data_IF_854863189385
#
_entry.id   IF_854863189385
#
_cell.length_a   1.000
_cell.length_b   1.000
_cell.length_c   1.000
_cell.angle_alpha   90.00
_cell.angle_beta   90.00
_cell.angle_gamma   90.00
#
_symmetry.space_group_name_H-M   'P 1'
#
loop_
_entity.id
_entity.type
_entity.pdbx_description
1 polymer ?
#
# COMPACT_ATOMS: atom_id res chain seq x y z
N UNK A 1 11.41 -52.91 8.80
CA UNK A 1 11.47 -51.41 9.71
C UNK A 1 12.08 -50.26 8.67
N UNK A 2 11.17 -49.13 9.14
CA UNK A 2 11.08 -48.63 8.55
C UNK A 2 11.61 -47.41 9.23
N UNK A 3 12.33 -46.38 8.92
CA UNK A 3 12.18 -45.08 8.84
C UNK A 3 12.99 -43.76 7.92
N UNK A 4 12.10 -43.37 6.93
CA UNK A 4 12.65 -42.27 6.18
C UNK A 4 13.48 -41.30 7.32
N UNK A 5 14.98 -41.00 6.07
CA UNK A 5 15.72 -39.64 6.22
C UNK A 5 14.96 -38.72 5.49
N UNK A 6 14.07 -38.13 5.60
CA UNK A 6 13.68 -36.71 4.32
C UNK A 6 14.06 -35.85 4.70
N UNK A 7 15.14 -35.00 4.61
CA UNK A 7 15.57 -33.59 4.41
C UNK A 7 14.47 -32.86 3.90
N UNK A 8 13.94 -31.87 4.56
CA UNK A 8 12.92 -30.76 4.05
C UNK A 8 13.87 -29.77 3.50
N UNK A 9 14.64 -29.62 2.62
CA UNK A 9 14.79 -28.47 2.26
C UNK A 9 13.74 -27.32 1.99
N UNK A 10 13.81 -26.29 3.21
CA UNK A 10 12.92 -25.52 3.11
C UNK A 10 12.52 -24.42 1.80
N UNK A 11 11.64 -24.44 1.04
CA UNK A 11 11.64 -23.72 -0.08
C UNK A 11 11.80 -22.47 0.46
N UNK A 12 12.37 -21.62 -0.03
CA UNK A 12 12.65 -20.16 -0.04
C UNK A 12 11.70 -19.84 -0.64
N UNK A 13 10.30 -19.93 -0.51
CA UNK A 13 8.79 -19.37 -0.69
C UNK A 13 8.75 -17.63 -0.71
N UNK A 14 9.89 -16.96 -1.79
CA UNK A 14 9.45 -16.04 -1.98
C UNK A 14 8.27 -15.40 -2.41
N UNK A 15 7.46 -14.59 -1.61
CA UNK A 15 6.07 -14.31 -1.84
C UNK A 15 4.77 -14.29 -3.11
N UNK A 16 4.63 -15.41 -3.36
CA UNK A 16 3.89 -15.72 -4.77
C UNK A 16 3.15 -15.04 -4.90
N UNK A 17 3.33 -13.72 -6.15
CA UNK A 17 2.50 -12.88 -6.59
C UNK A 17 1.36 -12.78 -7.16
N UNK A 18 1.15 -14.13 -7.23
CA UNK A 18 -0.90 -14.49 -7.27
C UNK A 18 -1.47 -14.32 -5.75
N UNK A 19 -1.04 -14.48 -4.92
CA UNK A 19 -1.31 -13.80 -3.32
C UNK A 19 -1.70 -12.62 -3.28
N UNK A 20 -0.68 -11.63 -3.76
CA UNK A 20 -0.75 -10.11 -3.77
C UNK A 20 -1.87 -9.57 -4.65
N UNK A 21 -2.18 -10.16 -5.61
CA UNK A 21 -3.71 -9.65 -6.68
C UNK A 21 -4.54 -9.81 -6.28
N UNK A 22 -4.76 -11.28 -5.51
CA UNK A 22 -6.22 -11.78 -4.77
C UNK A 22 -5.68 -11.01 -3.27
N UNK A 23 -5.37 -10.85 -2.74
CA UNK A 23 -4.84 -9.61 -1.69
C UNK A 23 -6.03 -7.96 -2.10
N UNK A 24 -4.97 -7.93 -3.04
CA UNK A 24 -5.60 -6.43 -3.92
C UNK A 24 -7.42 -6.81 -3.80
N UNK A 25 -7.80 -7.49 -4.59
CA UNK A 25 -9.24 -7.88 -5.10
C UNK A 25 -9.93 -7.76 -3.66
N UNK A 26 -9.59 -8.52 -2.87
CA UNK A 26 -10.38 -8.79 -1.26
C UNK A 26 -9.96 -7.10 -0.75
N UNK A 27 -9.38 -6.15 -1.21
CA UNK A 27 -8.91 -5.12 -0.20
C UNK A 27 -10.38 -4.12 -0.60
N UNK A 28 -10.67 -4.31 -2.26
CA UNK A 28 -11.14 -3.50 -2.85
C UNK A 28 -12.96 -3.05 -1.68
N UNK A 29 -12.95 -4.46 -1.25
CA UNK A 29 -14.47 -4.51 -0.21
C UNK A 29 -14.48 -3.19 1.11
N UNK A 30 -12.70 -3.00 1.66
CA UNK A 30 -12.38 -2.35 2.59
C UNK A 30 -12.54 -0.94 2.47
N UNK A 31 -12.77 -0.51 1.29
CA UNK A 31 -13.01 1.16 1.02
C UNK A 31 -14.08 1.93 1.48
N UNK A 32 -14.97 1.05 1.83
CA UNK A 32 -16.27 1.55 2.62
C UNK A 32 -15.84 1.94 3.92
N UNK A 33 -15.27 0.94 4.75
CA UNK A 33 -14.75 1.08 6.53
C UNK A 33 -13.74 2.53 6.01
N UNK A 34 -12.75 2.66 5.14
CA UNK A 34 -11.84 3.54 5.13
C UNK A 34 -12.40 4.85 4.74
N UNK A 35 -13.28 4.73 3.83
CA UNK A 35 -14.23 5.94 3.85
C UNK A 35 -14.94 6.57 4.91
N UNK A 36 -16.16 5.85 5.81
CA UNK A 36 -16.35 6.10 6.53
C UNK A 36 -15.68 6.65 7.82
N UNK A 37 -14.21 6.02 8.16
CA UNK A 37 -13.65 6.22 8.78
C UNK A 37 -12.35 7.86 9.00
N UNK A 38 -12.49 7.89 7.77
CA UNK A 38 -11.84 9.27 7.35
C UNK A 38 -12.94 10.67 7.56
N UNK A 39 -13.76 10.27 6.87
CA UNK A 39 -14.90 11.09 7.61
C UNK A 39 -15.26 11.82 8.82
N UNK A 40 -14.36 11.24 9.77
CA UNK A 40 -13.94 11.90 10.80
C UNK A 40 -13.32 12.75 11.60
N UNK A 41 -11.97 13.04 10.21
CA UNK A 41 -11.45 13.84 10.34
C UNK A 41 -11.87 15.32 9.59
N UNK A 42 -11.34 16.35 10.10
CA UNK A 42 -11.53 17.66 9.03
C UNK A 42 -10.08 17.98 8.49
N UNK A 43 -8.90 17.12 8.94
CA UNK A 43 -7.47 17.89 8.03
C UNK A 43 -7.11 16.15 7.74
N UNK A 44 -6.06 16.38 6.47
CA UNK A 44 -5.29 15.73 6.01
C UNK A 44 -4.16 14.73 7.17
N UNK A 45 -2.99 15.77 7.52
CA UNK A 45 -2.26 15.67 8.65
C UNK A 45 -2.91 14.73 9.38
N UNK A 46 -3.68 15.22 10.46
CA UNK A 46 -4.32 14.15 11.19
C UNK A 46 -5.04 12.89 11.07
N UNK A 47 -5.43 12.25 10.08
CA UNK A 47 -5.21 11.25 9.52
C UNK A 47 -4.14 10.10 9.31
N UNK A 48 -3.23 11.14 8.24
CA UNK A 48 -2.28 10.72 7.83
C UNK A 48 -1.40 10.08 8.97
N UNK A 49 -1.58 11.08 10.19
CA UNK A 49 -0.37 10.94 11.34
C UNK A 49 -0.99 9.78 12.30
N UNK A 50 -2.62 9.63 12.30
CA UNK A 50 -3.26 8.30 13.19
C UNK A 50 -2.68 7.00 12.25
N UNK A 51 -2.70 6.80 11.11
CA UNK A 51 -2.51 5.74 9.96
C UNK A 51 -0.99 5.40 10.44
N UNK A 52 -0.35 6.62 10.08
CA UNK A 52 1.27 6.42 10.80
C UNK A 52 1.55 5.52 12.37
N UNK A 53 1.01 6.01 12.85
CA UNK A 53 0.46 5.62 14.41
C UNK A 53 0.27 4.20 14.50
N UNK A 54 -0.71 3.96 13.76
CA UNK A 54 -1.34 2.31 13.94
C UNK A 54 0.18 1.31 13.33
N UNK A 55 0.08 1.79 11.97
CA UNK A 55 1.28 0.79 11.29
C UNK A 55 2.96 0.93 12.35
N UNK A 56 3.05 1.81 12.44
CA UNK A 56 4.00 1.88 13.89
C UNK A 56 3.99 1.30 14.56
N UNK A 57 3.18 1.22 15.30
CA UNK A 57 2.99 -0.13 16.54
C UNK A 57 2.89 -1.48 15.96
N UNK A 58 2.21 -1.60 14.80
CA UNK A 58 1.77 -3.04 14.48
C UNK A 58 3.58 -3.20 13.65
N UNK A 59 4.24 -2.48 12.80
CA UNK A 59 5.65 -2.92 12.85
C UNK A 59 6.42 -3.01 14.26
N UNK A 60 6.64 -2.54 14.62
CA UNK A 60 7.13 -2.55 16.00
C UNK A 60 7.04 -3.42 16.69
N UNK A 61 5.34 -3.63 17.15
CA UNK A 61 4.95 -5.26 17.42
C UNK A 61 5.76 -6.53 16.96
N UNK A 62 6.07 -6.54 15.61
CA UNK A 62 6.12 -7.72 14.94
C UNK A 62 7.90 -7.70 14.58
N UNK A 63 8.49 -6.49 15.03
CA UNK A 63 10.19 -6.79 15.02
C UNK A 63 10.20 -7.31 16.92
N UNK A 64 9.62 -6.71 17.31
CA UNK A 64 9.76 -7.37 18.94
C UNK A 64 9.81 -8.70 19.39
N UNK A 65 9.61 -9.96 18.25
CA UNK A 65 9.35 -10.95 18.39
C UNK A 65 10.63 -11.70 17.71
N UNK A 66 11.92 -12.11 18.48
CA UNK A 66 12.80 -12.44 17.37
C UNK A 66 12.34 -13.97 17.32
N UNK A 67 13.14 -14.10 15.86
CA UNK A 67 12.72 -15.90 15.13
C UNK A 67 11.56 -15.43 14.54
N UNK A 68 10.42 -14.61 14.59
CA UNK A 68 8.97 -14.91 14.07
C UNK A 68 9.19 -14.24 12.74
N UNK A 69 10.04 -13.62 12.45
CA UNK A 69 10.16 -12.71 11.24
C UNK A 69 9.66 -13.19 9.53
N UNK A 70 10.54 -14.57 9.68
CA UNK A 70 9.74 -15.18 8.73
C UNK A 70 8.51 -15.51 8.97
N UNK A 71 7.84 -15.42 9.57
CA UNK A 71 6.09 -15.93 9.68
C UNK A 71 5.35 -14.58 9.73
N UNK A 72 5.93 -13.49 10.60
CA UNK A 72 4.74 -12.63 10.76
C UNK A 72 5.56 -11.59 9.91
N UNK A 73 6.65 -11.71 9.12
CA UNK A 73 7.00 -10.26 7.89
C UNK A 73 5.63 -10.39 6.37
N UNK A 74 5.13 -11.71 6.00
CA UNK A 74 4.55 -11.75 5.13
C UNK A 74 3.26 -10.62 5.61
N UNK A 75 2.55 -11.19 6.85
CA UNK A 75 1.88 -10.15 7.71
C UNK A 75 1.48 -8.92 7.89
N UNK A 76 2.78 -8.90 8.11
CA UNK A 76 3.46 -6.90 8.30
C UNK A 76 3.14 -6.29 6.85
N UNK A 77 3.67 -6.94 6.47
CA UNK A 77 3.94 -6.25 4.57
C UNK A 77 2.37 -6.06 4.06
N UNK A 78 0.61 -7.41 4.45
CA UNK A 78 -0.77 -7.62 3.79
C UNK A 78 -0.70 -5.92 4.72
N UNK A 79 -0.72 -5.95 6.17
CA UNK A 79 -1.12 -4.76 7.29
C UNK A 79 -0.53 -3.22 6.94
N UNK A 80 0.64 -3.48 6.17
CA UNK A 80 1.44 -2.06 5.51
C UNK A 80 0.58 -1.58 4.29
N UNK A 81 0.50 -2.61 3.90
CA UNK A 81 -0.15 -2.14 2.06
C UNK A 81 -1.85 -1.69 2.36
N UNK A 82 -2.61 -2.93 3.66
CA UNK A 82 -3.64 -1.75 3.81
C UNK A 82 -4.14 -0.67 4.37
N UNK A 83 -3.09 -0.74 5.03
CA UNK A 83 -2.95 0.45 5.95
C UNK A 83 -2.96 1.54 4.62
N UNK A 84 -1.76 1.41 3.45
CA UNK A 84 -1.36 2.55 2.56
C UNK A 84 -2.70 3.14 1.96
N UNK A 85 -3.24 1.81 1.89
CA UNK A 85 -4.89 2.06 0.53
C UNK A 85 -5.21 2.82 1.20
N UNK A 86 -5.89 2.62 2.89
CA UNK A 86 -6.97 2.98 3.58
C UNK A 86 -6.24 4.55 3.81
N UNK A 87 -5.24 5.09 4.09
CA UNK A 87 -4.99 6.32 4.29
C UNK A 87 -4.85 7.03 2.48
N UNK A 88 -4.39 6.12 1.47
CA UNK A 88 -4.76 7.17 0.68
C UNK A 88 -6.54 7.27 -0.11
N UNK A 89 -7.19 6.94 0.57
CA UNK A 89 -8.51 6.72 0.10
C UNK A 89 -9.62 7.50 1.14
N UNK A 90 -8.79 7.46 2.44
CA UNK A 90 -8.95 8.71 3.39
C UNK A 90 -8.40 10.11 3.34
N UNK A 91 -7.61 10.61 2.54
CA UNK A 91 -7.15 11.49 1.90
C UNK A 91 -7.91 12.25 0.82
N UNK A 92 -8.36 11.17 -0.20
CA UNK A 92 -9.70 11.41 -0.95
C UNK A 92 -10.76 12.22 -0.53
N UNK A 93 -11.40 11.36 0.51
CA UNK A 93 -12.38 11.37 1.15
C UNK A 93 -12.38 13.47 1.92
N UNK A 94 -11.45 13.70 2.44
CA UNK A 94 -11.40 14.62 3.20
C UNK A 94 -10.73 16.15 2.21
N UNK A 95 -10.74 15.76 1.32
CA UNK A 95 -10.10 16.41 0.20
C UNK A 95 -11.79 16.59 -0.81
N UNK A 96 -12.84 15.86 -0.41
CA UNK A 96 -14.27 15.88 -0.93
C UNK A 96 -14.37 16.01 -2.16
N UNK A 97 -13.12 14.45 -3.03
CA UNK A 97 -12.85 14.04 -4.19
C UNK A 97 -13.89 12.93 -4.19
N UNK A 98 -14.32 12.64 -5.25
CA UNK A 98 -14.72 11.52 -5.62
C UNK A 98 -13.82 10.52 -5.67
N UNK A 99 -14.35 9.12 -5.19
CA UNK A 99 -12.87 8.14 -4.97
C UNK A 99 -13.59 7.25 -6.11
N UNK A 100 -12.88 6.41 -6.84
CA UNK A 100 -12.86 5.46 -7.65
C UNK A 100 -11.78 4.25 -7.24
N UNK A 101 -12.29 3.56 -6.09
CA UNK A 101 -11.01 2.61 -5.19
C UNK A 101 -10.20 2.24 -5.99
N UNK A 102 -10.66 1.50 -7.13
CA UNK A 102 -10.16 0.93 -7.82
C UNK A 102 -9.12 1.22 -8.44
N UNK A 103 -9.28 2.56 -9.24
CA UNK A 103 -8.33 3.28 -10.06
C UNK A 103 -7.51 4.44 -9.61
N UNK A 104 -7.89 5.05 -8.55
CA UNK A 104 -7.34 6.03 -7.89
C UNK A 104 -6.19 5.26 -6.92
N UNK A 105 -6.88 3.76 -6.35
CA UNK A 105 -5.40 3.42 -5.82
C UNK A 105 -4.50 2.56 -7.00
N UNK A 106 -4.70 2.35 -8.16
CA UNK A 106 -3.76 1.76 -8.72
C UNK A 106 -3.08 2.93 -9.51
N UNK A 107 -3.54 4.06 -9.62
CA UNK A 107 -2.87 5.15 -10.19
C UNK A 107 -1.89 5.39 -8.86
N UNK A 108 -2.36 5.54 -7.83
CA UNK A 108 -1.29 6.07 -6.91
C UNK A 108 -0.27 5.17 -6.46
N UNK A 109 -0.33 4.14 -6.57
CA UNK A 109 0.43 3.13 -6.49
C UNK A 109 1.70 3.27 -7.46
N UNK A 110 1.24 3.82 -8.91
CA UNK A 110 1.92 3.50 -10.06
C UNK A 110 3.08 4.81 -9.78
N UNK A 111 2.23 6.02 -9.46
CA UNK A 111 3.21 7.36 -9.01
C UNK A 111 4.15 7.02 -7.65
N UNK A 112 3.46 6.17 -6.86
CA UNK A 112 4.10 6.08 -5.21
C UNK A 112 5.42 5.34 -5.42
N UNK A 113 5.48 3.68 -6.59
CA UNK A 113 6.48 2.94 -6.98
C UNK A 113 7.65 3.56 -7.98
N UNK A 114 6.96 4.68 -8.40
CA UNK A 114 7.78 4.84 -9.71
C UNK A 114 7.94 4.30 -11.13
N UNK A 115 6.88 3.83 -11.10
CA UNK A 115 6.04 3.37 -12.78
C UNK A 115 5.45 4.33 -13.58
N UNK A 116 5.23 5.08 -13.03
CA UNK A 116 4.41 6.60 -13.73
C UNK A 116 5.57 7.78 -13.31
N UNK A 117 5.27 8.61 -13.95
CA UNK A 117 5.59 9.91 -13.91
C UNK A 117 4.69 10.73 -13.42
N UNK A 118 4.57 11.32 -12.18
CA UNK A 118 3.56 12.33 -12.06
C UNK A 118 2.51 12.84 -12.99
N UNK A 119 3.62 13.91 -13.76
CA UNK A 119 3.36 14.32 -15.12
C UNK A 119 2.58 13.43 -15.82
N UNK A 120 2.78 12.24 -15.94
CA UNK A 120 1.48 11.28 -17.19
C UNK A 120 -0.12 11.11 -16.55
N UNK A 121 0.09 10.84 -15.06
CA UNK A 121 -1.07 11.04 -13.95
C UNK A 121 -2.03 12.26 -15.28
N UNK A 122 -1.18 13.76 -14.72
CA UNK A 122 -2.38 14.38 -15.44
C UNK A 122 -2.67 14.55 -16.80
N UNK A 123 -2.26 13.35 -17.27
CA UNK A 123 -2.20 13.78 -19.05
C UNK A 123 -3.42 12.20 -19.04
N UNK A 124 -3.23 11.16 -18.15
CA UNK A 124 -4.51 10.04 -17.61
C UNK A 124 -5.96 10.39 -17.49
N UNK A 125 -5.52 11.90 -15.96
CA UNK A 125 -6.48 11.94 -15.91
C UNK A 125 -7.89 13.30 -16.55
N UNK A 126 -6.93 13.89 -17.57
CA UNK A 126 -7.51 14.32 -18.45
C UNK A 126 -7.73 14.06 -20.16
N UNK A 127 -7.17 12.80 -19.77
CA UNK A 127 -7.92 11.93 -20.94
C UNK A 127 -9.21 11.11 -20.15
N UNK A 128 -8.72 10.92 -19.07
CA UNK A 128 -10.77 10.27 -18.48
C UNK A 128 -11.54 11.51 -18.36
N UNK A 129 -10.96 12.38 -18.06
CA UNK A 129 -12.57 13.44 -18.47
C UNK A 129 -12.73 13.92 -19.75
N UNK A 130 -11.93 13.00 -20.67
CA UNK A 130 -12.22 13.69 -22.38
C UNK A 130 -12.62 12.40 -22.78
N UNK A 131 -13.12 11.34 -21.73
CA UNK A 131 -13.28 9.62 -22.15
C UNK A 131 -14.69 9.19 -21.05
N UNK A 132 -14.97 9.94 -20.48
CA UNK A 132 -16.10 10.23 -19.28
C UNK A 132 -17.65 9.80 -20.05
N UNK A 133 -17.47 9.49 -21.34
CA UNK A 133 -18.98 9.23 -21.50
C UNK A 133 -18.91 7.77 -22.61
N UNK A 134 -17.83 6.69 -23.11
CA UNK A 134 -18.34 5.85 -23.35
C UNK A 134 -17.53 4.42 -23.00
N UNK A 135 -17.37 4.15 -21.77
CA UNK A 135 -17.33 2.68 -21.08
C UNK A 135 -17.10 2.73 -19.70
N UNK A 136 -17.67 2.92 -18.90
CA UNK A 136 -18.13 2.58 -17.05
C UNK A 136 -17.39 1.44 -17.22
N UNK A 137 -16.37 0.63 -16.63
CA UNK A 137 -16.24 -0.93 -15.96
C UNK A 137 -14.84 -1.50 -17.00
N UNK A 138 -14.36 -1.29 -17.98
CA UNK A 138 -13.14 -1.78 -18.10
C UNK A 138 -12.31 -1.39 -17.46
N UNK A 139 -12.05 -1.92 -15.84
CA UNK A 139 -11.00 -1.93 -14.81
C UNK A 139 -9.63 -1.65 -15.32
N UNK A 140 -8.80 -0.72 -14.59
CA UNK A 140 -7.45 -1.10 -14.17
C UNK A 140 -7.06 -2.31 -14.99
N UNK A 141 -6.23 -2.54 -16.33
CA UNK A 141 -6.07 -4.23 -16.45
C UNK A 141 -5.22 -4.57 -15.76
N UNK A 142 -5.47 -5.93 -15.33
CA UNK A 142 -4.85 -6.88 -14.58
C UNK A 142 -3.49 -6.93 -15.36
N UNK A 143 -3.24 -6.62 -16.26
CA UNK A 143 -1.48 -6.49 -16.35
C UNK A 143 -0.79 -5.05 -15.99
N UNK A 144 -1.69 -4.13 -15.94
CA UNK A 144 -1.35 -2.79 -14.90
C UNK A 144 -1.02 -2.98 -13.56
N UNK A 145 -2.65 -3.58 -12.87
CA UNK A 145 -2.02 -4.03 -11.50
C UNK A 145 -1.11 -4.83 -11.48
N UNK A 146 -0.70 -5.88 -12.37
CA UNK A 146 0.19 -6.97 -11.76
C UNK A 146 2.00 -6.05 -12.22
N UNK A 147 1.87 -5.08 -12.72
CA UNK A 147 3.55 -4.56 -13.39
C UNK A 147 3.44 -4.02 -12.09
N UNK A 148 2.01 -3.08 -11.32
CA UNK A 148 2.39 -1.95 -10.24
C UNK A 148 2.55 -3.14 -9.14
N UNK A 149 1.75 -4.17 -8.70
CA UNK A 149 2.49 -4.93 -8.03
C UNK A 149 3.35 -5.63 -7.52
N UNK A 150 3.91 -6.25 -8.84
CA UNK A 150 5.77 -6.40 -8.68
C UNK A 150 6.46 -5.50 -8.20
N UNK A 151 6.31 -4.01 -8.79
CA UNK A 151 7.05 -3.04 -8.22
C UNK A 151 7.07 -2.78 -6.91
N UNK A 152 5.65 -2.45 -6.51
CA UNK A 152 5.15 -2.32 -4.90
C UNK A 152 5.77 -3.42 -4.49
N UNK A 153 5.90 -4.45 -4.46
CA UNK A 153 6.22 -6.07 -3.67
C UNK A 153 7.64 -5.81 -3.60
N UNK A 154 8.46 -5.45 -4.99
CA UNK A 154 10.14 -5.25 -4.41
C UNK A 154 10.61 -4.10 -4.05
N UNK A 155 9.27 -2.96 -3.89
CA UNK A 155 10.19 -1.38 -3.09
C UNK A 155 9.65 -1.94 -1.45
N UNK A 156 8.84 -2.58 -1.52
CA UNK A 156 8.18 -3.04 0.21
C UNK A 156 9.48 -4.45 0.48
N UNK A 157 9.32 -5.31 -0.64
CA UNK A 157 10.95 -6.11 -0.21
C UNK A 157 12.00 -6.32 -0.22
N UNK A 158 12.56 -4.96 -1.03
CA UNK A 158 13.58 -4.69 -0.53
C UNK A 158 14.32 -3.76 0.60
N UNK A 159 13.13 -2.96 1.35
CA UNK A 159 13.05 -2.48 2.11
C UNK A 159 13.02 -3.40 4.31
N UNK A 160 12.31 -4.29 3.89
CA UNK A 160 12.08 -5.98 4.70
C UNK A 160 13.41 -6.36 4.74
N UNK A 161 13.87 -6.80 3.32
CA UNK A 161 15.37 -7.92 3.39
C UNK A 161 16.28 -6.54 4.31
N UNK A 162 16.47 -5.08 3.99
CA UNK A 162 17.35 -4.28 4.84
C UNK A 162 17.00 -4.34 6.35
N UNK A 163 15.96 -4.50 6.92
CA UNK A 163 15.45 -4.94 8.22
C UNK A 163 16.26 -5.91 8.97
N UNK A 164 16.23 -6.75 8.20
CA UNK A 164 17.18 -8.37 8.63
C UNK A 164 18.45 -7.82 9.22
N UNK A 165 19.17 -6.89 8.33
CA UNK A 165 20.57 -6.91 8.85
C UNK A 165 20.68 -5.98 9.92
N UNK A 166 19.60 -5.32 10.73
CA UNK A 166 20.13 -4.59 11.72
C UNK A 166 19.62 -5.16 13.42
N UNK A 167 19.02 -6.16 13.17
CA UNK A 167 18.30 -7.31 14.54
C UNK A 167 19.07 -7.58 14.98
N UNK A 168 20.82 -7.18 15.58
CA UNK A 168 21.12 -7.60 17.21
C UNK A 168 21.21 -6.68 17.60
N UNK A 169 20.20 -5.25 17.83
CA UNK A 169 20.36 -4.76 19.16
C UNK A 169 18.65 -4.76 19.66
N UNK A 170 18.24 -5.32 20.26
CA UNK A 170 16.67 -5.67 20.95
C UNK A 170 15.56 -4.57 20.91
N UNK A 171 16.17 -3.33 21.37
CA UNK A 171 15.54 -1.87 21.10
C UNK A 171 15.29 -0.80 19.98
N UNK A 172 16.63 -1.45 19.13
CA UNK A 172 16.56 -0.27 17.63
C UNK A 172 15.39 -1.66 17.17
N UNK A 173 15.48 -2.63 16.95
CA UNK A 173 14.83 -4.11 15.73
C UNK A 173 13.02 -3.03 15.69
N UNK A 174 12.59 -3.01 17.10
CA UNK A 174 11.36 -2.07 17.17
C UNK A 174 10.67 -1.10 16.56
N UNK A 175 11.63 -0.27 16.08
CA UNK A 175 11.89 1.16 16.56
C UNK A 175 12.14 1.23 15.16
N UNK A 176 12.96 0.71 14.18
CA UNK A 176 13.28 0.80 13.02
C UNK A 176 12.08 -0.02 12.08
N UNK A 177 11.70 -1.19 12.61
CA UNK A 177 10.60 -1.80 12.12
C UNK A 177 8.61 -1.41 11.90
N UNK A 178 8.74 -0.37 12.95
CA UNK A 178 7.46 0.71 13.61
C UNK A 178 7.76 1.95 12.50
N UNK A 179 9.05 2.37 12.22
CA UNK A 179 9.30 3.56 11.42
C UNK A 179 9.20 3.32 9.88
N UNK A 180 9.78 2.62 9.51
CA UNK A 180 9.69 2.23 8.24
C UNK A 180 8.22 2.22 7.44
N UNK A 181 7.28 1.67 8.30
CA UNK A 181 5.77 0.74 8.37
C UNK A 181 5.28 2.78 8.34
N UNK A 182 5.53 3.17 9.25
CA UNK A 182 5.05 5.02 9.42
C UNK A 182 5.67 5.91 8.24
N UNK A 183 6.77 5.48 7.78
CA UNK A 183 7.72 6.48 6.61
C UNK A 183 6.71 6.02 5.26
N UNK A 184 6.33 4.85 5.14
CA UNK A 184 5.75 3.92 3.84
C UNK A 184 3.98 4.46 3.71
N UNK A 185 3.35 5.03 5.30
CA UNK A 185 2.43 5.40 5.51
C UNK A 185 2.33 7.16 4.74
N UNK A 186 3.16 7.99 5.30
CA UNK A 186 3.24 9.15 4.94
C UNK A 186 3.72 9.12 3.85
N UNK A 187 4.46 8.63 2.98
CA UNK A 187 4.93 8.42 1.53
C UNK A 187 4.10 8.16 0.59
N UNK A 188 2.98 7.20 1.28
CA UNK A 188 2.15 7.29 -0.11
C UNK A 188 0.44 8.32 0.32
N UNK A 189 0.66 9.02 1.51
CA UNK A 189 -0.21 9.78 1.57
C UNK A 189 0.65 11.37 1.06
N UNK A 190 1.56 11.63 1.07
CA UNK A 190 2.29 12.60 0.39
C UNK A 190 1.60 12.62 -1.46
N UNK A 191 1.80 11.04 -1.72
CA UNK A 191 1.46 10.79 -3.20
C UNK A 191 -0.22 11.41 -3.58
N UNK A 192 -0.59 10.56 -2.30
CA UNK A 192 -2.57 10.41 -2.73
C UNK A 192 -2.93 11.94 -2.63
N UNK A 193 -2.31 12.51 -1.82
CA UNK A 193 -2.58 14.31 -1.72
C UNK A 193 -2.35 15.23 -2.94
N UNK A 194 -1.37 14.80 -3.54
CA UNK A 194 -1.14 15.41 -4.97
C UNK A 194 -1.70 14.59 -6.17
N UNK A 195 -2.29 13.61 -6.02
CA UNK A 195 -3.43 13.20 -7.17
C UNK A 195 -4.40 13.63 -6.41
N UNK A 196 -5.07 13.44 -5.39
CA UNK A 196 -6.55 14.41 -5.51
C UNK A 196 -6.34 16.00 -5.48
N UNK A 197 -5.47 16.25 -5.04
CA UNK A 197 -5.09 17.98 -5.64
C UNK A 197 -5.90 18.37 -7.27
N UNK A 198 -4.99 17.17 -8.13
CA UNK A 198 -5.08 17.37 -9.47
C UNK A 198 -5.88 16.94 -9.55
N UNK A 199 -6.48 15.96 -9.24
CA UNK A 199 -8.19 15.74 -10.06
C UNK A 199 -9.16 16.74 -9.31
N UNK A 200 -9.17 17.20 -7.81
CA UNK A 200 -9.68 18.34 -8.10
C UNK A 200 -9.83 19.56 -8.85
N UNK A 201 -8.62 19.81 -8.90
CA UNK A 201 -8.45 20.88 -10.03
C UNK A 201 -9.08 20.47 -11.53
N UNK A 202 -9.18 19.42 -12.06
CA UNK A 202 -9.76 18.98 -12.84
C UNK A 202 -11.16 19.43 -12.93
N UNK A 203 -12.40 18.79 -11.58
CA UNK A 203 -13.53 18.97 -11.80
C UNK A 203 -13.92 20.60 -11.85
N UNK A 204 -13.03 21.40 -11.99
CA UNK A 204 -13.45 22.69 -12.14
C UNK A 204 -13.63 23.15 -12.80
N UNK A 205 -13.31 22.73 -14.54
CA UNK A 205 -13.27 23.07 -15.62
C UNK A 205 -14.64 22.02 -16.39
#
# INVERSE_FOLDING_TARGET
MALFGRRRTVSSDVVEPNRITETLEKFGSDATDAIRSASRYDDTEEWVVHQARKSFVAGAGAGAVPGAYWVLGPVDVIYLVRTMMTTAWGVGVIRGCSIDAATDLALILAVWSGHVDPADVRMQLARESIVEFRDSQHGVSRQFLKKVSTKVAAKIGAKVAGKVVGHHIPVVGPIACGGVNAYFVRSIADVAEHYYAEKEAFSTY
#
